data_IF_786550127918
#
_entry.id   IF_786550127918
#
_cell.length_a   1.000
_cell.length_b   1.000
_cell.length_c   1.000
_cell.angle_alpha   90.00
_cell.angle_beta   90.00
_cell.angle_gamma   90.00
#
_symmetry.space_group_name_H-M   'P 1'
#
loop_
_entity.id
_entity.type
_entity.pdbx_description
1 polymer ?
#
# COMPACT_ATOMS: atom_id res chain seq x y z
N UNK A 1 -0.12 19.02 14.72
CA UNK A 1 0.83 18.99 15.22
C UNK A 1 1.30 18.62 13.72
N UNK A 2 2.79 19.07 13.71
CA UNK A 2 3.93 18.74 12.30
C UNK A 2 3.97 17.30 12.33
N UNK A 3 4.65 16.51 11.16
CA UNK A 3 5.27 15.42 11.34
C UNK A 3 6.89 15.36 12.19
N UNK A 4 7.17 16.51 12.40
CA UNK A 4 8.38 16.62 13.31
C UNK A 4 8.00 16.22 14.85
N UNK A 5 6.90 16.87 15.14
CA UNK A 5 6.34 17.00 16.81
C UNK A 5 5.85 15.92 16.43
N UNK A 6 5.04 14.86 15.29
CA UNK A 6 4.15 13.68 15.43
C UNK A 6 5.42 12.68 16.38
N UNK A 7 6.58 12.81 15.29
CA UNK A 7 7.76 11.87 15.01
C UNK A 7 8.43 11.40 16.66
N UNK A 8 8.69 12.97 17.13
CA UNK A 8 9.47 13.09 18.42
C UNK A 8 8.30 12.92 19.70
N UNK A 9 7.19 12.77 19.57
CA UNK A 9 5.78 12.23 20.93
C UNK A 9 5.62 10.83 20.46
N UNK A 10 5.59 10.00 19.31
CA UNK A 10 5.68 8.49 19.52
C UNK A 10 6.05 7.78 20.49
N UNK A 11 5.64 6.97 20.92
CA UNK A 11 6.23 5.92 21.70
C UNK A 11 7.51 5.16 21.33
N UNK A 12 8.56 5.13 22.33
CA UNK A 12 9.73 4.99 21.72
C UNK A 12 10.21 3.13 21.78
N UNK A 13 8.97 2.36 22.21
CA UNK A 13 9.03 1.25 21.82
C UNK A 13 9.01 0.31 20.88
N UNK A 14 9.54 -0.46 20.01
CA UNK A 14 9.28 -0.98 18.38
C UNK A 14 7.85 -2.19 18.76
N UNK A 15 6.58 -1.61 19.23
CA UNK A 15 5.80 -2.41 19.42
C UNK A 15 5.21 -3.15 17.88
N UNK A 16 4.07 -4.27 18.12
CA UNK A 16 3.73 -4.90 16.60
C UNK A 16 2.73 -3.94 16.05
N UNK A 17 2.02 -3.23 16.52
CA UNK A 17 1.34 -2.05 16.07
C UNK A 17 2.27 -1.38 14.57
N UNK A 18 3.31 -0.86 14.74
CA UNK A 18 4.32 -0.36 13.84
C UNK A 18 5.29 -1.02 13.48
N UNK A 19 5.11 -2.45 13.26
CA UNK A 19 5.87 -3.01 12.21
C UNK A 19 5.46 -4.19 11.76
N UNK A 20 5.48 -5.17 10.74
CA UNK A 20 5.15 -6.50 10.22
C UNK A 20 6.85 -6.84 10.33
N UNK A 21 7.00 -8.29 10.93
CA UNK A 21 7.92 -9.03 10.71
C UNK A 21 8.10 -9.87 9.45
N UNK A 22 9.20 -10.52 9.19
CA UNK A 22 9.22 -12.17 8.17
C UNK A 22 9.21 -13.08 9.38
N UNK A 23 8.69 -13.91 9.71
CA UNK A 23 8.44 -14.68 10.36
C UNK A 23 9.58 -15.68 10.73
N UNK A 24 10.39 -16.07 9.01
CA UNK A 24 11.98 -16.31 9.42
C UNK A 24 12.96 -16.19 9.73
N UNK A 25 12.81 -14.91 9.35
CA UNK A 25 14.54 -13.83 9.92
C UNK A 25 14.05 -12.82 11.30
N UNK A 26 12.89 -12.64 11.39
CA UNK A 26 12.38 -11.96 12.53
C UNK A 26 12.68 -10.35 12.05
N UNK A 27 13.25 -9.75 10.51
CA UNK A 27 13.28 -9.03 10.05
C UNK A 27 11.96 -8.00 9.69
N UNK A 28 12.38 -6.76 9.56
CA UNK A 28 10.66 -5.87 9.31
C UNK A 28 10.75 -6.04 7.58
N UNK A 29 9.71 -6.47 7.50
CA UNK A 29 9.46 -6.85 6.18
C UNK A 29 8.19 -5.55 5.68
N UNK A 30 7.52 -5.02 6.26
CA UNK A 30 6.74 -3.47 5.92
C UNK A 30 6.43 -3.27 7.25
N UNK A 31 5.60 -1.96 6.80
CA UNK A 31 4.86 -0.94 8.12
C UNK A 31 4.04 -1.47 8.92
N UNK A 32 3.66 -2.12 9.96
CA UNK A 32 2.49 -2.45 10.59
C UNK A 32 1.40 -1.62 10.03
N UNK A 33 -0.03 -1.88 10.89
CA UNK A 33 -1.20 -1.18 10.88
C UNK A 33 -1.12 0.23 10.72
N UNK A 34 -0.21 0.84 11.97
CA UNK A 34 -0.31 1.65 12.45
C UNK A 34 0.02 2.73 11.34
N UNK A 35 1.61 2.57 11.03
CA UNK A 35 2.52 3.53 10.01
C UNK A 35 1.48 3.22 8.65
N UNK A 36 1.15 1.97 8.12
CA UNK A 36 0.53 2.02 7.05
C UNK A 36 -0.92 3.05 7.01
N UNK A 37 -1.63 3.00 8.15
CA UNK A 37 -2.59 3.61 7.60
C UNK A 37 -2.13 5.45 7.64
N UNK A 38 -1.23 5.85 8.36
CA UNK A 38 -0.53 7.07 8.47
C UNK A 38 0.00 7.73 6.95
N UNK A 39 0.65 6.48 6.48
CA UNK A 39 1.52 6.59 5.26
C UNK A 39 0.24 6.59 4.30
N UNK A 40 -0.47 5.65 4.27
CA UNK A 40 -1.55 6.09 3.34
C UNK A 40 -2.40 7.20 2.84
N UNK A 41 -2.41 7.73 4.12
CA UNK A 41 -3.19 9.07 3.96
C UNK A 41 -2.37 10.20 3.37
N UNK A 42 -0.95 10.13 3.78
CA UNK A 42 -0.25 11.26 3.42
C UNK A 42 0.11 10.83 1.76
N UNK A 43 0.06 9.68 0.95
CA UNK A 43 -0.22 9.30 0.33
C UNK A 43 -1.74 9.54 -0.80
N UNK A 44 -2.97 9.63 -0.65
CA UNK A 44 -3.78 10.48 -0.87
C UNK A 44 -3.82 11.92 -0.65
N UNK A 45 -3.23 12.57 -0.05
CA UNK A 45 -3.10 13.36 0.05
C UNK A 45 -1.96 14.16 -0.93
N UNK A 46 -0.89 13.31 -1.41
CA UNK A 46 -0.12 14.08 -2.22
C UNK A 46 -0.61 13.44 -3.86
N UNK A 47 -1.55 12.65 -3.53
CA UNK A 47 -2.46 12.25 -4.92
C UNK A 47 -3.79 13.06 -5.74
N UNK A 48 -3.72 13.19 -4.74
CA UNK A 48 -5.26 14.13 -4.27
C UNK A 48 -4.71 15.68 -4.98
N UNK A 49 -3.93 16.39 -4.71
CA UNK A 49 -2.93 17.20 -4.73
C UNK A 49 -2.43 17.15 -6.35
N UNK A 50 -1.69 15.86 -6.63
CA UNK A 50 -1.43 15.82 -8.26
C UNK A 50 -2.54 15.85 -9.31
N UNK A 51 -3.87 15.59 -8.73
CA UNK A 51 -5.01 15.39 -9.94
C UNK A 51 -5.58 16.68 -9.80
N UNK A 52 -5.68 17.48 -8.86
CA UNK A 52 -5.99 19.18 -9.01
C UNK A 52 -4.27 19.62 -9.71
N UNK A 53 -3.65 19.34 -10.34
CA UNK A 53 -2.60 19.55 -10.83
C UNK A 53 -1.31 20.55 -10.05
N UNK A 54 -1.47 19.94 -8.81
CA UNK A 54 -0.24 21.07 -7.93
C UNK A 54 0.68 19.94 -6.80
N UNK A 55 1.21 19.85 -6.02
CA UNK A 55 2.65 19.45 -5.45
C UNK A 55 2.22 20.08 -4.26
N UNK A 56 2.72 18.94 -3.45
CA UNK A 56 2.59 19.00 -2.26
C UNK A 56 3.49 19.69 -1.63
N UNK A 57 5.19 19.56 -2.11
CA UNK A 57 6.14 19.99 -1.88
C UNK A 57 6.46 19.73 -0.78
N UNK A 58 6.62 20.50 0.76
CA UNK A 58 7.09 20.29 1.89
C UNK A 58 6.26 19.68 2.77
N UNK A 59 5.99 18.46 2.64
CA UNK A 59 5.46 17.09 3.74
C UNK A 59 6.24 17.44 4.95
N UNK A 60 7.10 17.85 5.13
CA UNK A 60 7.72 17.35 6.10
C UNK A 60 7.51 18.92 7.45
N UNK A 61 7.64 19.80 7.35
CA UNK A 61 7.52 20.84 7.48
C UNK A 61 5.56 21.73 7.79
N UNK A 62 5.12 21.35 6.67
CA UNK A 62 3.74 21.80 5.99
C UNK A 62 2.31 20.95 6.48
N UNK A 63 2.97 19.69 6.85
CA UNK A 63 2.04 18.85 6.80
C UNK A 63 1.39 18.68 8.13
N UNK A 64 0.30 18.95 8.43
CA UNK A 64 -0.31 18.54 9.45
C UNK A 64 -1.54 17.46 10.35
N UNK A 65 -1.12 17.22 11.22
CA UNK A 65 -1.53 15.50 11.88
C UNK A 65 -2.61 16.25 12.61
N UNK A 66 -3.84 15.11 12.55
CA UNK A 66 -4.84 15.18 14.20
C UNK A 66 -4.33 13.58 14.79
N UNK A 67 -3.99 14.00 16.06
CA UNK A 67 -3.16 12.84 16.97
C UNK A 67 -4.40 12.07 16.86
N UNK A 68 -5.69 12.20 16.95
CA UNK A 68 -7.08 11.19 17.31
C UNK A 68 -7.26 10.46 16.53
N UNK A 69 -7.41 10.68 15.06
CA UNK A 69 -7.74 9.51 13.93
C UNK A 69 -6.50 9.90 12.94
N UNK A 70 -5.54 10.24 13.35
CA UNK A 70 -4.02 10.08 11.84
C UNK A 70 -4.80 10.77 10.83
N UNK A 71 -5.73 12.07 10.96
CA UNK A 71 -6.54 12.47 9.15
C UNK A 71 -4.91 14.08 9.30
N UNK A 72 -4.64 13.84 8.21
CA UNK A 72 -3.10 14.46 7.64
C UNK A 72 -4.00 15.47 6.71
N UNK A 73 -3.73 16.92 6.43
CA UNK A 73 -4.08 17.94 5.55
C UNK A 73 -2.51 18.88 5.76
N UNK A 74 -2.72 19.33 4.41
CA UNK A 74 -1.89 20.47 3.96
C UNK A 74 -2.28 21.68 3.66
N UNK A 75 -1.80 22.85 4.56
CA UNK A 75 -2.59 23.84 4.86
C UNK A 75 -2.19 24.83 3.24
N UNK A 76 -2.96 25.25 2.40
CA UNK A 76 -2.93 26.01 1.41
C UNK A 76 -2.03 26.42 0.35
N UNK A 77 -0.49 26.66 0.88
CA UNK A 77 0.21 26.87 0.34
C UNK A 77 0.76 25.52 -0.43
N UNK A 78 0.31 25.42 -1.35
CA UNK A 78 0.46 23.49 -2.52
C UNK A 78 1.71 24.31 -3.60
N UNK A 79 2.50 23.78 -4.02
CA UNK A 79 3.42 24.13 -4.70
C UNK A 79 2.52 24.44 -6.33
N UNK A 80 2.24 25.28 -6.50
CA UNK A 80 2.43 25.75 -7.78
C UNK A 80 3.24 25.91 -9.07
N UNK A 81 2.28 25.94 -10.11
CA UNK A 81 3.23 26.58 -11.21
C UNK A 81 5.01 26.06 -11.72
N UNK A 82 5.08 24.62 -11.29
CA UNK A 82 6.63 23.42 -11.42
C UNK A 82 5.95 22.57 -12.38
N UNK A 83 7.36 22.11 -12.61
CA UNK A 83 7.21 21.22 -14.17
C UNK A 83 6.47 19.95 -13.28
N UNK A 84 5.80 19.24 -13.75
CA UNK A 84 5.24 18.39 -13.26
C UNK A 84 6.34 16.79 -13.04
N UNK A 85 7.27 16.64 -13.32
CA UNK A 85 8.38 16.24 -13.24
C UNK A 85 9.09 16.21 -11.98
N UNK A 86 9.21 17.51 -11.99
CA UNK A 86 9.97 18.22 -10.64
C UNK A 86 8.88 18.30 -9.53
N UNK A 87 7.53 18.68 -9.64
CA UNK A 87 6.85 18.16 -8.64
C UNK A 87 6.36 17.18 -8.05
N UNK A 88 6.05 15.92 -9.04
CA UNK A 88 5.95 14.99 -8.66
C UNK A 88 7.36 13.47 -7.95
N UNK A 89 8.58 14.46 -8.10
CA UNK A 89 9.66 14.16 -7.21
C UNK A 89 10.47 14.49 -6.42
N UNK A 90 9.77 15.80 -6.23
CA UNK A 90 9.25 16.63 -4.81
C UNK A 90 8.70 15.70 -3.75
N UNK A 91 7.32 15.45 -4.16
CA UNK A 91 6.59 14.89 -3.36
C UNK A 91 7.23 13.77 -2.98
N UNK A 92 7.62 12.99 -4.02
CA UNK A 92 8.01 11.09 -3.25
C UNK A 92 9.43 11.84 -2.54
N UNK A 93 9.83 12.36 -3.21
CA UNK A 93 11.52 12.61 -1.93
C UNK A 93 11.37 13.08 -0.70
N UNK A 94 9.91 13.72 -0.06
CA UNK A 94 9.83 14.03 0.96
C UNK A 94 8.75 13.23 1.96
N UNK A 95 7.95 12.21 0.77
CA UNK A 95 7.45 11.51 1.71
C UNK A 95 8.31 10.12 2.01
N UNK A 96 9.34 9.46 1.27
CA UNK A 96 10.18 8.85 1.34
C UNK A 96 11.36 9.38 2.71
N UNK A 97 11.32 10.57 2.46
CA UNK A 97 11.97 10.73 4.09
C UNK A 97 11.06 10.69 5.32
N UNK A 98 9.89 11.43 5.02
CA UNK A 98 9.35 10.62 6.35
C UNK A 98 9.20 9.41 6.50
N UNK A 99 9.30 8.78 5.64
CA UNK A 99 8.80 6.76 6.11
C UNK A 99 10.22 6.58 6.74
N UNK A 100 12.04 6.83 6.19
CA UNK A 100 12.39 6.64 6.77
C UNK A 100 12.63 7.32 8.07
N UNK A 101 12.45 8.39 8.24
CA UNK A 101 12.48 9.10 9.41
C UNK A 101 12.24 8.23 10.65
N UNK A 102 11.09 7.55 10.32
CA UNK A 102 10.22 6.78 11.26
C UNK A 102 11.24 5.78 11.37
N UNK A 103 11.85 4.90 10.26
CA UNK A 103 12.49 3.55 10.76
C UNK A 103 13.75 4.21 11.13
N UNK A 104 14.64 4.98 10.71
CA UNK A 104 15.82 5.25 11.81
C UNK A 104 15.70 5.33 13.30
N UNK A 105 14.23 5.98 13.62
CA UNK A 105 13.95 6.18 14.84
C UNK A 105 14.25 4.87 15.79
N UNK A 106 13.36 3.98 15.02
CA UNK A 106 13.34 2.95 15.87
C UNK A 106 14.00 1.60 15.26
N UNK A 107 14.45 1.34 14.28
CA UNK A 107 15.29 0.31 13.75
C UNK A 107 16.84 0.85 13.37
N UNK A 108 17.47 -0.43 13.59
CA UNK A 108 18.64 -0.68 13.18
C UNK A 108 18.85 -1.63 11.77
N UNK A 109 20.03 -1.27 10.51
CA UNK A 109 19.97 -1.99 9.22
C UNK A 109 19.89 -2.75 9.53
N UNK A 110 20.07 -3.50 10.78
CA UNK A 110 20.39 -5.49 10.80
C UNK A 110 18.42 -5.38 10.79
N UNK A 111 17.57 -4.94 11.53
CA UNK A 111 16.47 -5.30 11.82
C UNK A 111 15.89 -5.06 10.14
N UNK A 112 16.42 -4.46 9.39
CA UNK A 112 15.39 -4.06 8.14
C UNK A 112 15.17 -5.64 7.05
N UNK A 113 14.54 -5.94 6.26
CA UNK A 113 14.81 -7.24 5.06
C UNK A 113 15.22 -6.15 3.97
N UNK A 114 15.89 -7.19 3.13
CA UNK A 114 16.04 -6.48 2.09
C UNK A 114 15.11 -6.27 0.93
N UNK A 115 13.87 -7.20 1.34
CA UNK A 115 12.26 -6.54 0.64
C UNK A 115 11.89 -5.45 0.74
N UNK A 116 11.81 -4.95 2.22
CA UNK A 116 12.09 -3.65 2.45
C UNK A 116 12.09 -2.36 2.27
N UNK A 117 13.54 -2.61 1.65
CA UNK A 117 14.78 -1.62 0.83
C UNK A 117 14.37 -0.79 -0.05
N UNK A 118 13.49 -1.85 -1.00
CA UNK A 118 12.64 -1.91 -2.51
C UNK A 118 12.22 -0.67 -2.26
N UNK A 119 11.31 -0.51 -1.39
CA UNK A 119 10.69 0.69 -1.24
C UNK A 119 11.33 2.31 -1.27
N UNK A 120 12.94 1.81 -0.94
CA UNK A 120 13.67 2.70 -1.06
C UNK A 120 15.35 3.44 -1.91
N UNK A 121 14.77 2.38 -3.41
CA UNK A 121 15.45 2.32 -4.01
C UNK A 121 15.81 3.04 -4.87
N UNK A 122 16.98 3.89 -5.36
CA UNK A 122 16.80 5.17 -6.18
C UNK A 122 16.80 5.37 -7.35
N UNK A 123 16.52 3.59 -7.94
CA UNK A 123 15.45 3.76 -9.31
C UNK A 123 13.85 4.20 -9.42
N UNK A 124 12.99 4.89 -8.16
CA UNK A 124 12.46 5.32 -8.36
C UNK A 124 12.23 6.92 -8.41
N UNK A 125 13.37 7.37 -8.09
CA UNK A 125 14.31 8.68 -8.55
C UNK A 125 14.38 9.09 -9.94
N UNK A 126 14.31 7.96 -11.05
CA UNK A 126 14.70 8.47 -12.36
C UNK A 126 13.84 9.12 -12.97
N UNK A 127 13.80 10.09 -13.68
CA UNK A 127 12.44 11.21 -14.64
C UNK A 127 11.87 10.66 -15.46
N UNK A 128 12.21 9.76 -15.80
CA UNK A 128 11.52 8.35 -16.34
C UNK A 128 10.15 7.86 -15.72
N UNK A 129 10.81 6.89 -14.70
CA UNK A 129 10.07 6.55 -13.47
C UNK A 129 9.56 7.30 -12.84
N UNK A 130 9.86 8.48 -12.24
CA UNK A 130 8.75 9.16 -11.48
C UNK A 130 7.48 9.59 -12.58
N UNK A 131 8.03 9.87 -13.93
CA UNK A 131 6.92 10.37 -14.92
C UNK A 131 5.61 9.02 -15.16
N UNK A 132 6.37 7.71 -15.19
CA UNK A 132 5.09 6.44 -15.23
C UNK A 132 4.39 5.67 -14.53
N UNK A 133 4.98 5.98 -13.09
CA UNK A 133 4.87 5.06 -12.07
C UNK A 133 4.70 5.93 -10.59
N UNK A 134 4.81 7.19 -10.73
CA UNK A 134 4.21 7.95 -9.62
C UNK A 134 3.38 7.20 -8.79
N UNK A 135 2.31 7.10 -9.34
CA UNK A 135 1.40 6.29 -8.27
C UNK A 135 1.77 5.26 -7.47
N UNK A 136 2.32 4.14 -8.31
CA UNK A 136 2.46 3.08 -8.00
C UNK A 136 3.57 3.26 -6.39
N UNK A 137 4.78 4.38 -6.80
CA UNK A 137 5.33 4.77 -5.57
C UNK A 137 4.72 5.70 -4.70
N UNK A 138 3.84 6.12 -4.61
CA UNK A 138 3.18 6.68 -3.64
C UNK A 138 2.19 5.39 -2.86
N UNK A 139 1.37 4.52 -3.31
CA UNK A 139 1.40 3.26 -3.23
C UNK A 139 2.45 2.28 -3.23
N UNK A 140 3.52 2.13 -2.71
CA UNK A 140 4.32 0.74 -2.60
C UNK A 140 4.03 -0.12 -1.45
N UNK A 141 4.51 -1.15 -1.99
CA UNK A 141 3.84 -2.73 -1.07
C UNK A 141 4.40 -2.35 0.16
N UNK A 142 5.48 -1.63 1.18
CA UNK A 142 5.67 -1.33 2.33
C UNK A 142 4.64 -0.85 3.08
N UNK A 143 4.00 -0.25 2.28
CA UNK A 143 2.85 0.21 3.10
C UNK A 143 0.76 -0.63 2.70
N UNK A 144 1.01 -1.44 1.84
CA UNK A 144 0.30 -2.93 2.04
C UNK A 144 -0.79 -3.00 3.08
N UNK A 145 -1.95 -2.78 2.91
CA UNK A 145 -2.64 -3.94 3.92
C UNK A 145 -2.60 -5.34 2.54
N UNK A 146 -4.04 -6.09 3.10
CA UNK A 146 -3.90 -7.21 2.53
C UNK A 146 -5.22 -7.12 1.19
N UNK A 147 -5.92 -6.00 1.37
CA UNK A 147 -6.95 -6.18 0.03
C UNK A 147 -5.85 -5.25 -0.42
N UNK A 148 -4.96 -4.54 -0.64
CA UNK A 148 -3.87 -3.52 -1.73
C UNK A 148 -3.31 -4.50 -2.23
N UNK A 149 -2.56 -5.39 -1.51
CA UNK A 149 -2.09 -7.05 -2.18
C UNK A 149 -2.97 -7.81 -2.75
N UNK A 150 -3.90 -7.82 -2.61
CA UNK A 150 -5.18 -8.62 -3.47
C UNK A 150 -4.87 -8.04 -4.95
N UNK A 151 -5.71 -6.67 -4.66
CA UNK A 151 -5.72 -5.81 -6.05
C UNK A 151 -4.42 -5.92 -7.24
N UNK A 152 -3.25 -5.73 -6.24
CA UNK A 152 -1.58 -5.61 -7.08
C UNK A 152 -1.48 -7.52 -8.23
N UNK A 153 -1.93 -8.12 -7.04
CA UNK A 153 -1.90 -9.42 -7.86
C UNK A 153 -2.99 -9.94 -8.86
N UNK A 154 -4.38 -8.90 -8.73
CA UNK A 154 -5.60 -9.59 -9.76
C UNK A 154 -4.79 -8.47 -11.04
N UNK A 155 -4.36 -7.21 -11.06
CA UNK A 155 -4.07 -6.28 -11.74
C UNK A 155 -2.79 -6.52 -12.55
N UNK A 156 -2.05 -7.60 -11.77
CA UNK A 156 -0.66 -7.70 -13.05
C UNK A 156 -1.33 -9.09 -13.61
N UNK A 157 -2.21 -10.32 -13.04
CA UNK A 157 -2.54 -10.86 -13.52
C UNK A 157 -3.30 -10.81 -15.08
N UNK A 158 -4.43 -9.59 -14.99
CA UNK A 158 -4.57 -9.11 -15.99
C UNK A 158 -4.01 -8.55 -16.93
N UNK A 159 -2.61 -7.48 -16.56
CA UNK A 159 -1.59 -7.58 -17.44
C UNK A 159 -0.93 -8.43 -18.50
N UNK A 160 -0.84 -9.55 -17.73
CA UNK A 160 -0.52 -11.11 -18.43
C UNK A 160 -1.55 -11.37 -19.44
N UNK A 161 -2.38 -11.48 -18.72
CA UNK A 161 -3.77 -11.51 -20.04
C UNK A 161 -4.11 -10.39 -20.94
N UNK A 162 -3.71 -9.27 -20.98
CA UNK A 162 -3.60 -8.51 -22.29
C UNK A 162 -2.27 -8.74 -23.20
N UNK A 163 -1.22 -8.97 -22.36
CA UNK A 163 -0.02 -9.07 -23.02
C UNK A 163 0.73 -9.78 -22.53
N UNK A 164 1.04 -11.19 -22.75
CA UNK A 164 1.38 -12.75 -22.27
C UNK A 164 2.89 -12.03 -22.85
N UNK A 165 3.02 -12.13 -24.36
CA UNK A 165 4.63 -12.31 -24.49
C UNK A 165 5.64 -11.12 -23.76
N UNK A 166 4.81 -9.83 -23.67
CA UNK A 166 5.71 -8.95 -23.53
C UNK A 166 5.90 -9.04 -21.14
N UNK A 167 5.14 -9.65 -20.92
CA UNK A 167 4.73 -9.53 -19.49
C UNK A 167 5.85 -11.00 -19.15
N UNK A 168 5.62 -11.78 -19.91
CA UNK A 168 7.18 -12.85 -19.49
C UNK A 168 8.27 -12.77 -20.04
N UNK A 169 8.53 -11.82 -20.87
CA UNK A 169 9.85 -11.50 -21.51
C UNK A 169 10.41 -10.24 -20.52
N UNK A 170 9.45 -9.28 -19.99
CA UNK A 170 9.59 -8.26 -19.04
C UNK A 170 9.94 -8.60 -17.41
N UNK A 171 8.47 -9.33 -17.48
CA UNK A 171 8.44 -9.32 -16.03
C UNK A 171 9.36 -10.67 -15.59
N UNK A 172 9.17 -11.70 -15.76
CA UNK A 172 9.67 -12.92 -15.67
C UNK A 172 11.25 -12.48 -15.58
N UNK A 173 11.95 -12.26 -16.11
CA UNK A 173 13.22 -12.25 -16.02
C UNK A 173 13.87 -11.44 -15.04
N UNK A 174 12.94 -10.36 -14.18
CA UNK A 174 13.14 -9.29 -13.76
C UNK A 174 12.94 -9.90 -12.13
N UNK A 175 12.23 -10.85 -12.34
CA UNK A 175 11.42 -12.04 -10.67
C UNK A 175 12.85 -12.77 -10.42
N UNK A 176 13.61 -13.09 -11.88
CA UNK A 176 14.59 -13.93 -11.27
C UNK A 176 15.96 -13.20 -10.53
N UNK A 177 15.98 -12.18 -10.47
CA UNK A 177 16.99 -11.49 -8.98
C UNK A 177 16.57 -11.40 -7.95
N UNK A 178 15.25 -11.63 -7.48
CA UNK A 178 14.84 -11.99 -6.63
C UNK A 178 14.73 -13.46 -5.76
N UNK A 179 15.28 -14.29 -6.50
CA UNK A 179 15.09 -15.99 -5.96
C UNK A 179 14.09 -16.01 -6.19
N UNK A 180 12.99 -15.68 -7.01
CA UNK A 180 11.61 -16.12 -7.15
C UNK A 180 11.88 -16.81 -8.63
N UNK A 181 12.68 -17.27 -9.74
CA UNK A 181 12.87 -17.86 -10.56
C UNK A 181 12.14 -19.14 -10.44
N UNK A 182 12.45 -19.70 -9.47
CA UNK A 182 11.85 -20.96 -9.38
C UNK A 182 11.06 -21.36 -8.27
N UNK A 183 10.28 -20.71 -8.15
CA UNK A 183 9.11 -20.32 -6.98
C UNK A 183 8.59 -21.36 -6.41
N UNK A 184 8.01 -21.94 -7.55
CA UNK A 184 7.19 -23.72 -7.19
C UNK A 184 8.11 -24.33 -6.53
N UNK A 185 9.64 -24.78 -6.08
CA UNK A 185 10.47 -25.33 -5.56
C UNK A 185 9.94 -24.83 -4.08
N UNK A 186 9.40 -23.57 -3.78
CA UNK A 186 8.86 -23.46 -2.41
C UNK A 186 7.57 -24.39 -2.01
N UNK A 187 6.78 -24.75 -2.75
CA UNK A 187 5.68 -25.64 -2.85
C UNK A 187 5.66 -26.72 -3.12
N UNK A 188 6.58 -27.20 -4.22
CA UNK A 188 6.33 -28.31 -4.90
C UNK A 188 6.23 -29.86 -4.04
N UNK A 189 6.72 -29.62 -2.88
CA UNK A 189 6.48 -30.37 -1.73
C UNK A 189 5.01 -30.66 -0.89
N UNK A 190 4.62 -29.45 -0.78
CA UNK A 190 2.95 -29.46 -0.08
C UNK A 190 2.23 -30.66 -0.83
N UNK A 191 1.31 -31.04 0.54
CA UNK A 191 0.36 -32.34 0.09
C UNK A 191 -0.58 -31.51 -0.83
N UNK A 192 -1.48 -32.08 -1.47
CA UNK A 192 -2.92 -31.68 -2.08
C UNK A 192 -3.67 -31.62 -1.30
N UNK A 193 -3.49 -31.75 0.07
CA UNK A 193 -4.74 -31.20 1.43
C UNK A 193 -4.15 -30.04 1.87
N UNK A 194 -2.64 -29.30 1.36
CA UNK A 194 -2.65 -28.29 2.40
C UNK A 194 -2.94 -27.07 1.02
N UNK A 195 -3.29 -26.01 1.32
CA UNK A 195 -3.79 -25.08 0.62
C UNK A 195 -2.81 -24.30 -0.61
N UNK A 196 -1.12 -24.84 -0.18
CA UNK A 196 -0.46 -24.21 -1.28
C UNK A 196 -0.02 -25.15 -1.78
N UNK A 197 -0.48 -26.82 -1.66
CA UNK A 197 -0.36 -27.83 -2.76
C UNK A 197 -1.56 -27.96 -3.56
N UNK A 198 -3.00 -27.38 -2.89
CA UNK A 198 -3.94 -27.84 -3.67
C UNK A 198 -3.89 -26.58 -5.08
N UNK A 199 -3.47 -25.43 -4.57
CA UNK A 199 -3.94 -24.68 -5.53
C UNK A 199 -2.43 -24.41 -6.44
N UNK A 200 -1.31 -25.25 -6.18
CA UNK A 200 -0.08 -25.35 -6.93
C UNK A 200 -0.81 -26.40 -8.37
N UNK A 201 -1.24 -27.88 -7.41
CA UNK A 201 -1.55 -28.69 -8.05
C UNK A 201 -3.26 -28.16 -8.91
N UNK A 202 -3.94 -26.90 -9.42
CA UNK A 202 -5.42 -27.07 -9.47
C UNK A 202 -5.55 -27.31 -10.65
N UNK A 203 -6.51 -27.98 -11.21
CA UNK A 203 -7.12 -28.80 -12.44
C UNK A 203 -5.73 -29.40 -12.79
N UNK A 204 -5.20 -30.36 -12.10
CA UNK A 204 -4.27 -31.73 -11.93
C UNK A 204 -3.22 -31.37 -13.10
N UNK A 205 -2.82 -29.79 -13.11
CA UNK A 205 -1.49 -29.62 -13.42
C UNK A 205 -0.84 -28.68 -13.10
N UNK A 206 0.31 -28.96 -12.52
CA UNK A 206 1.68 -27.68 -11.47
C UNK A 206 1.43 -26.55 -12.46
N UNK A 207 1.24 -25.49 -11.37
CA UNK A 207 2.02 -24.26 -12.33
C UNK A 207 3.31 -24.10 -12.41
N UNK A 208 3.88 -24.51 -13.18
CA UNK A 208 4.99 -23.93 -13.15
C UNK A 208 6.24 -22.98 -14.21
N UNK A 209 6.03 -21.99 -14.09
CA UNK A 209 7.08 -20.61 -14.52
C UNK A 209 7.35 -19.73 -13.66
N UNK A 210 8.44 -19.00 -13.90
CA UNK A 210 8.45 -17.63 -13.06
C UNK A 210 7.74 -16.64 -13.58
N UNK A 211 7.28 -16.46 -14.13
CA UNK A 211 6.06 -15.67 -14.87
C UNK A 211 4.75 -16.01 -14.23
N UNK A 212 4.15 -17.19 -13.58
CA UNK A 212 3.22 -17.71 -13.30
C UNK A 212 2.98 -17.37 -11.59
N UNK A 213 4.05 -16.86 -10.63
CA UNK A 213 3.59 -16.33 -9.58
C UNK A 213 2.62 -15.81 -9.31
N UNK A 214 2.19 -14.57 -10.33
CA UNK A 214 1.03 -13.51 -10.14
C UNK A 214 -0.12 -14.25 -9.95
N UNK A 215 0.04 -15.94 -11.11
CA UNK A 215 -1.13 -16.30 -11.19
C UNK A 215 -1.80 -17.69 -10.13
N UNK A 216 -0.30 -18.09 -9.39
CA UNK A 216 -0.56 -18.48 -8.35
C UNK A 216 -0.68 -17.95 -6.90
N UNK A 217 -0.58 -16.65 -6.85
CA UNK A 217 -0.95 -16.03 -5.88
C UNK A 217 -2.32 -15.41 -5.97
N UNK A 218 -2.51 -15.27 -7.36
CA UNK A 218 -3.89 -15.39 -7.73
C UNK A 218 -5.19 -16.55 -6.98
N UNK A 219 -4.67 -17.29 -7.62
CA UNK A 219 -5.04 -18.41 -7.38
C UNK A 219 -5.05 -18.78 -5.46
N UNK A 220 -4.29 -18.58 -4.93
CA UNK A 220 -4.50 -18.47 -3.49
C UNK A 220 -5.27 -17.83 -2.83
N UNK A 221 -5.52 -16.25 -3.39
CA UNK A 221 -6.41 -15.38 -2.90
C UNK A 221 -7.69 -16.30 -3.26
N UNK A 222 -8.17 -16.78 -4.33
CA UNK A 222 -9.57 -17.24 -4.87
C UNK A 222 -10.14 -18.13 -4.56
N UNK A 223 -8.61 -19.23 -4.25
CA UNK A 223 -9.54 -20.70 -4.11
C UNK A 223 -8.89 -21.26 -2.76
N UNK A 224 -8.48 -20.61 -1.45
CA UNK A 224 -8.48 -20.32 -0.33
C UNK A 224 -9.68 -20.88 0.09
N UNK A 225 -10.47 -22.15 -0.58
CA UNK A 225 -11.75 -22.44 0.04
C UNK A 225 -12.12 -23.82 -0.34
N UNK A 226 -11.96 -24.80 0.54
CA UNK A 226 -13.02 -25.58 0.50
C UNK A 226 -13.82 -25.64 2.44
N UNK A 227 -12.91 -25.48 3.41
CA UNK A 227 -13.21 -24.74 4.69
C UNK A 227 -13.56 -23.15 5.19
N UNK A 228 -13.26 -22.42 4.03
CA UNK A 228 -14.03 -20.37 4.70
C UNK A 228 -14.86 -20.50 3.91
N UNK A 229 -15.24 -21.03 2.51
CA UNK A 229 -16.52 -20.64 2.61
C UNK A 229 -17.95 -21.17 3.02
N UNK A 230 -17.73 -22.53 3.56
CA UNK A 230 -18.44 -23.13 4.29
C UNK A 230 -18.02 -22.28 6.28
N UNK A 231 -17.10 -21.50 6.33
CA UNK A 231 -17.37 -21.01 7.82
C UNK A 231 -18.03 -19.60 7.17
N UNK A 232 -17.77 -18.68 6.37
CA UNK A 232 -18.31 -17.65 5.57
C UNK A 232 -19.98 -17.57 5.24
N UNK A 233 -20.28 -18.74 4.62
CA UNK A 233 -21.62 -18.68 4.93
C UNK A 233 -22.34 -19.16 6.35
N UNK A 234 -21.84 -19.95 7.00
CA UNK A 234 -22.09 -19.97 8.23
C UNK A 234 -22.21 -18.56 8.98
N UNK A 235 -21.42 -17.83 9.09
CA UNK A 235 -21.05 -16.33 9.84
C UNK A 235 -22.13 -15.59 9.15
N UNK A 236 -22.39 -15.46 7.71
CA UNK A 236 -23.17 -14.79 7.22
C UNK A 236 -25.05 -15.20 7.02
N UNK A 237 -24.62 -16.82 7.56
CA UNK A 237 -26.08 -17.30 8.23
C UNK A 237 -26.14 -16.84 9.10
N UNK A 238 -25.40 -16.68 10.53
CA UNK A 238 -25.50 -16.63 11.71
C UNK A 238 -25.98 -15.39 12.13
N UNK A 239 -25.21 -14.48 11.07
CA UNK A 239 -25.70 -12.83 10.85
C UNK A 239 -27.06 -12.84 10.49
N UNK A 240 -27.34 -13.21 9.55
CA UNK A 240 -28.73 -13.20 9.12
C UNK A 240 -29.75 -13.87 9.89
N UNK A 241 -29.40 -14.97 10.64
CA UNK A 241 -30.42 -15.25 11.81
C UNK A 241 -30.46 -14.24 13.06
N UNK A 242 -29.30 -13.63 13.65
CA UNK A 242 -29.35 -12.46 14.41
C UNK A 242 -30.35 -11.86 13.90
N UNK A 243 -30.14 -11.18 12.53
CA UNK A 243 -31.18 -10.27 11.92
C UNK A 243 -32.58 -10.40 12.04
N UNK A 244 -32.72 -11.44 11.90
CA UNK A 244 -34.28 -12.18 12.17
C UNK A 244 -34.82 -12.39 12.97
N UNK A 245 -33.70 -12.78 14.11
CA UNK A 245 -33.90 -12.42 15.96
C UNK A 245 -34.62 -11.02 16.56
N UNK A 246 -33.85 -9.91 15.67
CA UNK A 246 -33.99 -8.63 16.02
C UNK A 246 -35.05 -8.08 15.50
N UNK A 247 -35.90 -8.69 14.53
CA UNK A 247 -36.96 -8.22 13.50
C UNK A 247 -37.94 -8.78 13.82
N UNK A 248 -37.99 -10.50 14.45
CA UNK A 248 -39.43 -10.68 14.97
C UNK A 248 -39.08 -10.23 16.30
N UNK A 249 -38.38 -9.49 17.32
CA UNK A 249 -38.50 -9.09 18.53
C UNK A 249 -39.22 -7.66 18.24
N UNK A 250 -38.56 -6.88 17.41
CA UNK A 250 -38.78 -5.60 17.24
C UNK A 250 -40.42 -5.34 16.87
N UNK A 251 -40.70 -6.11 15.72
CA UNK A 251 -42.12 -6.48 14.79
C UNK A 251 -43.34 -6.22 15.61
N UNK A 252 -43.75 -7.14 16.98
CA UNK A 252 -44.33 -6.76 17.55
C UNK A 252 -44.44 -5.59 18.49
N UNK A 253 -43.78 -4.79 19.05
CA UNK A 253 -42.99 -3.56 19.44
C UNK A 253 -43.72 -2.80 18.36
N UNK A 254 -43.65 -2.74 17.46
CA UNK A 254 -43.73 -1.84 16.51
C UNK A 254 -45.35 -2.04 16.03
N UNK A 255 -45.81 -2.95 15.60
CA UNK A 255 -47.43 -3.32 15.60
C UNK A 255 -47.73 -2.37 16.79
N UNK A 256 -47.51 -2.53 18.26
CA UNK A 256 -48.32 -1.95 19.26
C UNK A 256 -48.20 -0.37 18.99
N UNK A 257 -47.13 -0.15 18.73
CA UNK A 257 -46.98 1.27 18.76
C UNK A 257 -47.11 1.88 17.33
N UNK A 258 -48.15 1.30 16.31
CA UNK A 258 -48.86 2.01 15.19
C UNK A 258 -50.08 2.37 16.12
N UNK A 259 -50.98 1.39 16.83
CA UNK A 259 -52.12 1.61 17.87
C UNK A 259 -51.82 3.29 18.17
N UNK A 260 -51.23 3.49 18.39
CA UNK A 260 -51.08 5.17 19.53
C UNK A 260 -50.62 6.03 18.36
N UNK A 261 -51.58 7.44 18.85
CA UNK A 261 -51.35 8.49 18.04
C UNK A 261 -50.09 8.95 18.28
N UNK A 262 -48.93 9.88 17.58
CA UNK A 262 -47.82 10.87 17.62
C UNK A 262 -48.07 11.31 18.78
N UNK A 263 -46.95 11.54 19.72
CA UNK A 263 -47.05 12.39 20.58
C UNK A 263 -47.26 11.64 21.90
N UNK A 264 -47.71 10.03 21.52
CA UNK A 264 -48.21 9.41 23.08
C UNK A 264 -47.21 9.06 23.61
N UNK A 265 -47.22 9.30 25.38
CA UNK A 265 -46.11 8.86 25.82
C UNK A 265 -45.71 7.29 25.88
N UNK A 266 -46.80 6.31 25.89
CA UNK A 266 -46.39 5.04 25.86
C UNK A 266 -45.43 4.39 24.26
N UNK A 267 -45.24 5.48 23.61
CA UNK A 267 -44.91 5.38 21.93
C UNK A 267 -43.08 5.58 22.43
N UNK A 268 -42.88 6.11 23.28
CA UNK A 268 -41.80 6.65 24.01
C UNK A 268 -40.88 5.55 25.22
N UNK A 269 -41.88 4.66 25.36
CA UNK A 269 -41.43 3.32 26.21
C UNK A 269 -40.81 2.26 25.51
N UNK A 270 -41.89 2.19 23.95
CA UNK A 270 -42.11 1.40 23.11
C UNK A 270 -41.05 1.51 22.12
N UNK A 271 -40.04 2.57 21.96
CA UNK A 271 -39.56 2.99 20.97
C UNK A 271 -37.81 2.36 21.95
N UNK A 272 -37.95 2.66 23.46
CA UNK A 272 -36.87 1.88 24.24
C UNK A 272 -36.57 1.00 24.63
N UNK A 273 -37.59 0.21 23.66
CA UNK A 273 -37.04 -1.40 24.00
C UNK A 273 -36.93 -2.15 22.70
N UNK A 274 -36.97 -0.92 21.91
CA UNK A 274 -36.61 -1.74 20.15
C UNK A 274 -34.95 -2.25 20.39
N UNK A 275 -34.64 -2.72 19.73
CA UNK A 275 -33.25 -3.58 19.76
C UNK A 275 -32.73 -2.78 18.30
N UNK A 276 -31.69 -2.06 18.57
CA UNK A 276 -30.64 -1.41 17.46
C UNK A 276 -29.61 -2.63 16.99
N UNK A 277 -29.54 -2.92 15.78
CA UNK A 277 -28.44 -3.87 14.86
C UNK A 277 -27.15 -3.12 14.78
N UNK A 278 -25.91 -3.61 15.26
CA UNK A 278 -24.39 -3.29 14.95
C UNK A 278 -24.34 -3.58 13.50
N UNK A 279 -23.66 -2.43 13.04
CA UNK A 279 -23.33 -2.20 11.09
C UNK A 279 -23.18 -3.48 10.43
N UNK A 280 -23.75 -3.56 9.25
CA UNK A 280 -23.21 -4.81 8.49
C UNK A 280 -21.61 -5.15 8.55
N UNK A 281 -21.34 -5.93 8.99
CA UNK A 281 -19.85 -6.35 8.48
C UNK A 281 -19.44 -5.73 6.98
N UNK A 282 -18.98 -4.90 6.90
CA UNK A 282 -18.07 -4.68 5.06
C UNK A 282 -17.98 -5.87 4.38
N UNK A 283 -17.29 -5.58 3.14
CA UNK A 283 -17.03 -6.95 2.21
C UNK A 283 -15.42 -7.51 2.86
N UNK A 284 -14.51 -6.36 3.04
CA UNK A 284 -14.04 -6.15 3.30
C UNK A 284 -13.08 -6.55 4.71
N UNK A 285 -14.18 -6.95 5.81
CA UNK A 285 -14.03 -7.73 7.12
C UNK A 285 -14.30 -8.96 6.78
N UNK A 286 -14.66 -9.60 5.64
CA UNK A 286 -14.62 -11.41 5.38
C UNK A 286 -13.35 -11.48 5.58
N UNK A 287 -13.00 -12.92 6.25
CA UNK A 287 -11.80 -13.61 6.50
C UNK A 287 -11.11 -14.03 5.91
N UNK A 288 -11.03 -13.97 4.47
CA UNK A 288 -10.39 -14.42 3.65
C UNK A 288 -8.91 -14.07 3.73
N UNK A 289 -8.59 -12.83 3.35
CA UNK A 289 -7.12 -12.49 3.30
C UNK A 289 -6.54 -12.17 4.49
N UNK A 290 -6.92 -12.06 5.39
CA UNK A 290 -6.17 -12.22 7.27
C UNK A 290 -5.76 -13.07 7.10
N UNK A 291 -6.46 -14.59 7.12
CA UNK A 291 -5.45 -15.63 6.89
C UNK A 291 -4.48 -16.46 6.36
N UNK A 292 -4.82 -16.02 4.71
CA UNK A 292 -3.43 -15.98 3.59
C UNK A 292 -2.97 -15.15 3.97
N UNK A 293 -3.11 -14.42 3.97
CA UNK A 293 -1.51 -13.46 3.71
C UNK A 293 -0.35 -13.61 4.74
N UNK A 294 -0.61 -14.15 6.28
CA UNK A 294 0.53 -14.62 6.53
C UNK A 294 0.88 -15.93 5.61
N UNK A 295 0.76 -16.91 5.67
CA UNK A 295 1.13 -18.23 4.86
C UNK A 295 1.74 -17.69 3.68
N UNK A 296 0.91 -16.93 2.99
CA UNK A 296 2.05 -16.11 1.34
C UNK A 296 3.23 -15.48 2.15
N UNK A 297 2.92 -14.84 3.16
CA UNK A 297 4.46 -14.43 3.68
C UNK A 297 5.36 -15.05 4.30
N UNK A 298 5.10 -16.17 5.12
CA UNK A 298 5.92 -16.95 5.02
C UNK A 298 6.67 -17.69 4.11
N UNK A 299 5.61 -18.32 3.31
CA UNK A 299 6.75 -19.15 1.98
C UNK A 299 7.00 -17.77 0.91
N UNK A 300 6.49 -16.81 0.91
CA UNK A 300 7.22 -15.92 -0.39
C UNK A 300 7.56 -14.31 0.63
N UNK A 301 8.02 -14.24 1.50
CA UNK A 301 8.63 -12.61 2.22
C UNK A 301 8.44 -11.54 1.26
N UNK A 302 8.22 -10.61 1.22
CA UNK A 302 8.28 -9.66 0.56
C UNK A 302 8.22 -9.39 -1.03
N UNK A 303 7.21 -10.70 -1.34
CA UNK A 303 6.76 -11.02 -2.90
C UNK A 303 6.31 -9.90 -3.54
N UNK A 304 5.64 -9.28 -2.88
CA UNK A 304 4.81 -7.37 -3.20
C UNK A 304 5.97 -6.93 -3.62
N UNK A 305 6.83 -6.77 -3.17
CA UNK A 305 8.01 -5.65 -3.67
C UNK A 305 8.59 -5.71 -4.39
N UNK A 306 9.14 -7.15 -4.71
CA UNK A 306 9.61 -7.78 -5.39
C UNK A 306 9.12 -7.29 -6.69
N UNK A 307 7.24 -8.07 -6.98
CA UNK A 307 6.98 -7.62 -7.83
C UNK A 307 6.97 -5.92 -8.82
N UNK A 308 6.64 -5.34 -7.43
CA UNK A 308 6.39 -3.92 -8.01
C UNK A 308 8.13 -2.87 -8.40
N UNK A 309 9.27 -3.94 -7.94
CA UNK A 309 10.73 -3.32 -8.31
C UNK A 309 11.03 -4.03 -9.91
N UNK A 310 10.12 -5.23 -10.06
CA UNK A 310 9.80 -6.16 -11.07
C UNK A 310 9.58 -5.23 -12.40
N UNK A 311 8.32 -4.98 -12.08
CA UNK A 311 7.46 -4.08 -13.40
C UNK A 311 8.53 -3.18 -13.38
N UNK A 312 8.48 -2.14 -12.36
CA UNK A 312 9.14 -1.10 -12.69
C UNK A 312 10.66 -1.27 -13.43
N UNK A 313 11.26 -2.24 -13.04
CA UNK A 313 12.51 -2.19 -14.24
C UNK A 313 11.79 -2.91 -15.66
N UNK A 314 10.94 -3.79 -15.78
CA UNK A 314 10.69 -4.25 -16.88
C UNK A 314 10.18 -2.74 -17.77
N UNK A 315 9.54 -2.08 -17.21
CA UNK A 315 8.75 -0.71 -18.46
C UNK A 315 9.56 0.40 -17.95
N UNK A 316 10.63 0.54 -17.15
CA UNK A 316 11.03 1.98 -17.22
C UNK A 316 12.23 1.76 -17.87
N UNK A 317 13.55 0.97 -18.08
CA UNK A 317 14.52 1.09 -18.49
C UNK A 317 15.09 0.27 -19.97
N UNK A 318 15.67 0.73 -20.78
CA UNK A 318 17.30 -0.34 -21.75
C UNK A 318 17.15 -1.73 -20.29
N UNK A 319 17.51 -2.86 -21.68
CA UNK A 319 17.97 -3.84 -20.71
C UNK A 319 19.21 -4.07 -20.46
N UNK A 320 19.88 -2.91 -21.10
CA UNK A 320 21.76 -2.93 -20.62
C UNK A 320 21.62 -2.44 -19.29
N UNK A 321 20.66 -1.71 -18.98
CA UNK A 321 21.36 -0.80 -17.41
C UNK A 321 21.13 -1.80 -16.41
N UNK A 322 22.21 -2.35 -16.49
CA UNK A 322 22.25 -2.65 -14.81
C UNK A 322 22.82 -1.21 -14.36
N UNK A 323 21.56 -1.58 -13.01
CA UNK A 323 22.34 -0.45 -12.13
C UNK A 323 22.76 -1.15 -11.06
N UNK A 324 24.17 -0.85 -11.11
CA UNK A 324 24.92 -1.76 -9.97
C UNK A 324 24.90 -0.80 -8.90
N UNK A 325 24.11 -1.39 -7.77
CA UNK A 325 24.06 -1.03 -6.31
C UNK A 325 25.60 -1.12 -6.11
N UNK A 326 26.73 0.01 -5.87
CA UNK A 326 27.88 -0.06 -5.63
C UNK A 326 27.70 0.60 -3.80
N UNK A 327 26.80 0.49 -3.26
CA UNK A 327 26.45 1.26 -1.94
C UNK A 327 25.78 -0.04 -1.22
N UNK A 328 25.87 0.23 0.31
CA UNK A 328 25.05 -1.25 1.18
C UNK A 328 23.71 -0.19 1.89
N UNK A 329 22.83 -1.01 2.20
CA UNK A 329 22.01 -0.61 2.58
C UNK A 329 22.10 0.84 3.98
N UNK A 330 23.37 0.59 4.97
CA UNK A 330 23.94 1.62 5.96
C UNK A 330 24.30 2.52 4.91
N UNK A 331 24.70 2.63 3.91
CA UNK A 331 25.04 3.69 2.97
C UNK A 331 23.56 4.54 2.09
N UNK A 332 22.77 3.62 1.60
CA UNK A 332 21.37 4.07 1.12
C UNK A 332 20.17 4.65 2.34
N UNK A 333 20.17 4.23 3.02
CA UNK A 333 19.30 4.68 4.44
C UNK A 333 19.97 5.95 5.36
N UNK A 334 21.21 5.78 5.20
CA UNK A 334 22.02 6.22 6.58
C UNK A 334 23.12 7.21 6.08
N UNK A 335 23.56 7.18 4.68
CA UNK A 335 24.80 7.99 4.71
C UNK A 335 24.92 8.48 3.01
N UNK A 336 23.47 8.22 2.02
CA UNK A 336 24.26 8.45 0.59
C UNK A 336 22.90 8.78 0.40
N UNK A 337 21.10 7.88 0.95
CA UNK A 337 20.00 8.14 0.61
C UNK A 337 19.66 9.56 1.62
N UNK A 338 18.64 10.34 1.42
CA UNK A 338 18.03 11.71 1.90
C UNK A 338 18.11 11.31 3.34
N UNK A 339 19.10 10.79 4.07
CA UNK A 339 19.70 11.19 5.74
C UNK A 339 20.95 10.83 5.52
N UNK A 340 21.98 11.13 4.39
CA UNK A 340 23.21 11.45 4.09
C UNK A 340 23.62 12.57 4.71
N UNK A 341 24.81 13.28 4.87
CA UNK A 341 25.54 14.72 4.90
C UNK A 341 25.30 15.26 3.27
N UNK A 342 25.09 14.24 2.31
CA UNK A 342 24.84 14.31 0.81
C UNK A 342 24.23 16.20 0.90
N UNK A 343 25.13 17.07 1.00
CA UNK A 343 24.86 18.46 -0.03
C UNK A 343 23.99 18.60 -1.04
N UNK A 344 24.54 17.75 -1.91
CA UNK A 344 23.73 17.52 -3.22
C UNK A 344 21.99 17.47 -3.09
N UNK A 345 21.77 16.47 -2.65
CA UNK A 345 20.37 15.62 -2.21
C UNK A 345 19.38 16.74 -1.47
N UNK A 346 20.43 17.54 -0.65
CA UNK A 346 19.41 18.34 0.40
C UNK A 346 19.26 19.71 -0.49
N UNK A 347 20.29 20.02 -1.30
CA UNK A 347 19.99 21.67 -2.47
C UNK A 347 19.39 21.16 -3.08
N UNK A 348 19.11 20.07 -4.12
CA UNK A 348 18.17 19.70 -4.86
C UNK A 348 16.75 19.69 -4.66
N UNK A 349 16.39 18.83 -3.49
CA UNK A 349 14.78 18.93 -3.09
C UNK A 349 14.67 19.24 -2.01
N UNK A 350 15.16 20.40 -1.22
CA UNK A 350 14.83 20.72 0.44
C UNK A 350 15.20 22.06 0.05
N UNK A 351 15.43 22.79 -0.92
CA UNK A 351 15.85 24.18 -0.78
C UNK A 351 14.31 24.55 -1.05
N UNK A 352 14.57 25.76 0.00
CA UNK A 352 13.24 26.92 -0.23
C UNK A 352 13.66 27.43 -1.40
N UNK A 353 12.67 27.11 -2.24
CA UNK A 353 12.32 27.95 -3.36
C UNK A 353 12.16 29.38 -3.01
N UNK A 354 13.17 30.25 -3.00
CA UNK A 354 12.74 31.94 -2.84
C UNK A 354 11.42 31.96 -3.17
N UNK A 355 10.60 33.26 -2.61
CA UNK A 355 9.45 33.08 -3.13
C UNK A 355 9.41 34.43 -4.07
N UNK A 356 10.42 34.63 -4.54
CA UNK A 356 10.94 35.06 -6.23
C UNK A 356 10.68 34.45 -7.39
N UNK A 357 10.80 33.18 -7.03
CA UNK A 357 10.76 32.31 -7.96
C UNK A 357 9.72 31.65 -8.37
N UNK A 358 8.32 31.73 -7.58
CA UNK A 358 7.46 31.94 -8.14
C UNK A 358 6.39 32.68 -9.01
N UNK A 359 7.07 33.59 -9.04
CA UNK A 359 6.91 35.02 -9.72
C UNK A 359 7.24 35.26 -11.10
N UNK A 360 7.65 34.39 -12.17
CA UNK A 360 7.71 34.10 -13.22
C UNK A 360 6.36 34.11 -14.01
N UNK A 361 6.16 35.42 -14.77
CA UNK A 361 4.69 35.41 -15.44
C UNK A 361 5.26 34.45 -16.67
N UNK A 362 4.67 33.37 -17.21
CA UNK A 362 4.19 32.63 -18.88
C UNK A 362 4.31 33.59 -19.48
N UNK A 363 5.62 34.12 -20.10
CA UNK A 363 5.66 34.92 -21.41
C UNK A 363 4.98 34.20 -22.40
N UNK A 364 4.09 33.94 -22.91
CA UNK A 364 3.40 33.97 -23.93
C UNK A 364 4.17 33.79 -24.94
N UNK A 365 4.67 32.38 -25.12
CA UNK A 365 5.43 32.26 -26.45
C UNK A 365 5.03 32.76 -27.92
N UNK A 366 5.60 33.83 -28.42
CA UNK A 366 5.99 34.62 -29.29
C UNK A 366 5.58 33.71 -30.92
N UNK A 367 4.04 33.75 -31.02
CA UNK A 367 3.84 33.61 -32.62
C UNK A 367 4.44 34.77 -33.38
N UNK A 368 5.90 34.33 -33.67
CA UNK A 368 6.43 35.04 -34.82
C UNK A 368 7.18 33.75 -36.00
N UNK A 369 6.75 32.74 -36.36
CA UNK A 369 7.59 32.46 -37.47
C UNK A 369 6.74 33.37 -39.16
N UNK A 370 7.18 34.19 -39.21
CA UNK A 370 6.96 34.99 -41.15
C UNK A 370 7.95 34.47 -41.67
N UNK A 371 7.80 33.98 -42.69
CA UNK A 371 8.68 33.28 -44.15
C UNK A 371 7.64 32.88 -44.85
#
# INVERSE_FOLDING_TARGET
MTFKYFLNHLPTDSKPPFWEFDPGSNQVLQFGPFFRRFFGEVAKLSYGHFERGVFSGDLFNRLRIRRENLVVYHPSKVFQDCEANLGRTRDLVHYRYMMASVVKKYLKSHDISEYFTLGFSELFLQPLVVKKFYMFQLFHPIIYNDWDKYKLIHALVDMRIQDKTHFYKSFGLQVQRYGYSNWWRKVENETPKSMLGHVYHYEGHPIWNAGALPLYLRHLHAHYDGAIQANNDAKKAAFNQKKNKIYDYNSPIEAKMAEFKDGDPRKKTLRAKIRVQSEKPKLESLPLHSEVEPIITERFPGVYSCMVDAIIRAFAVDINAEIPFGCSISELLFLKGPFGDNHAYKSIYFQDVSEKELKRPITKESSTEKG
#
